data_IF_098874320375
#
_entry.id   IF_098874320375
#
_cell.length_a   1.000
_cell.length_b   1.000
_cell.length_c   1.000
_cell.angle_alpha   90.00
_cell.angle_beta   90.00
_cell.angle_gamma   90.00
#
_symmetry.space_group_name_H-M   'P 1'
#
loop_
_entity.id
_entity.type
_entity.pdbx_description
1 polymer ?
#
# COMPACT_ATOMS: atom_id res chain seq x y z
N UNK A 1 12.78 -61.94 46.41
CA UNK A 1 11.76 -61.64 45.88
C UNK A 1 11.75 -59.81 46.09
N UNK A 2 12.10 -59.05 45.19
CA UNK A 2 12.33 -57.25 45.64
C UNK A 2 11.42 -57.11 44.45
N UNK A 3 10.69 -56.28 44.41
CA UNK A 3 9.84 -55.12 43.63
C UNK A 3 10.40 -54.32 43.77
N UNK A 4 10.75 -53.60 42.94
CA UNK A 4 11.38 -52.71 42.31
C UNK A 4 10.09 -51.95 41.80
N UNK A 5 9.91 -50.35 42.11
CA UNK A 5 8.85 -49.01 41.88
C UNK A 5 9.19 -48.66 40.76
N UNK A 6 9.00 -48.51 39.65
CA UNK A 6 9.47 -47.15 38.84
C UNK A 6 8.29 -46.12 39.48
N UNK A 7 9.29 -44.98 39.44
CA UNK A 7 8.46 -43.59 39.64
C UNK A 7 8.75 -42.89 38.28
N UNK A 8 7.54 -43.06 37.13
CA UNK A 8 7.32 -42.08 36.32
C UNK A 8 7.30 -40.40 36.70
N UNK A 9 8.34 -39.53 36.52
CA UNK A 9 8.44 -38.04 36.92
C UNK A 9 8.00 -37.62 35.09
N UNK A 10 6.64 -37.03 35.40
CA UNK A 10 5.93 -36.08 34.05
C UNK A 10 6.52 -35.47 34.22
N UNK A 11 7.47 -34.75 33.17
CA UNK A 11 7.73 -33.27 32.86
C UNK A 11 6.84 -32.73 32.37
N UNK A 12 6.03 -31.92 32.91
CA UNK A 12 5.44 -30.58 32.56
C UNK A 12 5.76 -29.88 31.86
N UNK A 13 6.48 -29.78 30.27
CA UNK A 13 6.97 -28.40 29.74
C UNK A 13 5.41 -27.15 29.62
N UNK A 14 5.96 -26.46 30.87
CA UNK A 14 5.60 -25.32 30.68
C UNK A 14 5.70 -24.22 29.58
N UNK A 15 4.90 -24.11 28.30
CA UNK A 15 5.12 -23.78 26.82
C UNK A 15 4.86 -22.11 27.57
N UNK A 16 5.97 -21.73 27.71
CA UNK A 16 5.62 -20.22 27.92
C UNK A 16 5.24 -19.44 26.53
N UNK A 17 3.93 -18.96 26.57
CA UNK A 17 3.66 -18.24 25.57
C UNK A 17 3.93 -17.02 25.87
N UNK A 18 5.18 -16.33 25.28
CA UNK A 18 5.87 -15.06 25.07
C UNK A 18 4.80 -14.20 24.76
N UNK A 19 4.09 -13.63 25.32
CA UNK A 19 3.13 -12.41 25.27
C UNK A 19 4.09 -11.21 24.34
N UNK A 20 3.92 -11.72 22.72
CA UNK A 20 4.29 -10.24 22.01
C UNK A 20 4.41 -9.01 22.58
N UNK A 21 4.70 -8.12 22.44
CA UNK A 21 4.92 -6.61 23.17
C UNK A 21 3.78 -6.05 22.09
N UNK A 22 3.42 -5.39 22.51
CA UNK A 22 1.99 -4.87 21.15
C UNK A 22 3.05 -4.00 20.49
N UNK A 23 3.92 -3.73 20.25
CA UNK A 23 5.20 -2.82 19.71
C UNK A 23 6.06 -3.77 18.77
N UNK A 24 6.12 -4.65 19.00
CA UNK A 24 6.30 -6.15 18.36
C UNK A 24 5.34 -6.66 17.06
N UNK A 25 4.65 -5.90 16.86
CA UNK A 25 3.35 -6.43 16.52
C UNK A 25 3.38 -5.53 14.72
N UNK A 26 3.79 -5.75 13.68
CA UNK A 26 3.67 -4.78 12.35
C UNK A 26 2.52 -4.06 11.69
N UNK A 27 3.06 -2.83 11.34
CA UNK A 27 2.51 -1.95 11.74
C UNK A 27 1.67 -1.69 9.82
N UNK A 28 0.42 -1.30 10.10
CA UNK A 28 -0.24 -1.23 8.88
C UNK A 28 -0.26 0.50 8.05
N UNK A 29 0.16 0.66 7.07
CA UNK A 29 0.25 1.55 6.31
C UNK A 29 -1.22 2.10 5.62
N UNK A 30 -1.57 3.51 5.65
CA UNK A 30 -2.40 3.31 4.85
C UNK A 30 -1.73 4.98 4.27
N UNK A 31 -1.80 4.83 2.77
CA UNK A 31 -1.65 6.04 1.69
C UNK A 31 -2.44 6.71 1.39
N UNK A 32 -2.85 7.89 1.49
CA UNK A 32 -3.63 8.61 0.61
C UNK A 32 -4.02 10.14 0.65
N UNK A 33 -4.85 10.91 0.98
CA UNK A 33 -5.55 12.21 1.04
C UNK A 33 -5.29 12.36 2.71
N UNK A 34 -5.02 13.83 2.77
CA UNK A 34 -4.98 14.68 4.32
C UNK A 34 -6.34 13.88 5.25
N UNK A 35 -7.32 13.69 4.94
CA UNK A 35 -8.47 13.37 5.87
C UNK A 35 -8.49 11.79 5.99
N UNK A 36 -7.60 10.84 5.92
CA UNK A 36 -7.65 9.55 6.06
C UNK A 36 -7.32 9.38 7.88
N UNK A 37 -6.62 9.91 8.36
CA UNK A 37 -6.21 9.90 9.44
C UNK A 37 -7.24 10.19 10.79
N UNK A 38 -8.30 10.98 10.48
CA UNK A 38 -9.41 11.37 10.93
C UNK A 38 -10.30 10.70 11.46
N UNK A 39 -9.74 9.14 11.71
CA UNK A 39 -10.94 7.93 12.06
C UNK A 39 -11.07 7.87 13.40
N UNK A 40 -12.34 7.55 13.77
CA UNK A 40 -12.96 7.20 14.44
C UNK A 40 -12.36 6.07 15.30
N UNK A 41 -11.90 5.99 16.28
CA UNK A 41 -11.12 4.99 17.90
C UNK A 41 -9.69 5.14 16.98
N UNK A 42 -9.21 6.02 16.60
CA UNK A 42 -7.92 6.42 16.66
C UNK A 42 -7.29 6.55 17.65
N UNK A 43 -6.09 6.09 18.75
CA UNK A 43 -5.66 6.20 19.59
C UNK A 43 -4.12 6.98 19.42
N UNK A 44 -4.09 7.27 20.47
CA UNK A 44 -2.03 7.60 20.74
C UNK A 44 -1.70 8.34 19.79
N UNK A 45 -2.00 9.01 19.08
CA UNK A 45 -1.84 10.19 17.68
C UNK A 45 -0.55 10.94 17.82
N UNK A 46 0.46 10.64 16.81
CA UNK A 46 1.69 11.21 16.92
C UNK A 46 1.97 11.58 15.40
N UNK A 47 2.77 12.69 15.33
CA UNK A 47 3.73 12.61 14.11
C UNK A 47 4.78 12.74 14.22
N UNK A 48 5.49 11.51 13.31
CA UNK A 48 6.76 10.96 13.11
C UNK A 48 7.85 11.59 11.83
N UNK A 49 8.93 12.60 12.12
CA UNK A 49 9.32 12.64 10.67
C UNK A 49 10.66 11.51 10.55
N UNK A 50 10.60 11.45 9.34
CA UNK A 50 11.64 10.29 9.10
C UNK A 50 12.42 10.56 7.87
N UNK A 51 13.90 11.00 8.27
CA UNK A 51 14.80 10.99 7.64
C UNK A 51 15.20 9.87 6.71
N UNK A 52 14.86 9.60 5.61
CA UNK A 52 15.21 8.63 4.60
C UNK A 52 17.07 8.93 3.76
N UNK A 53 17.58 8.06 3.35
CA UNK A 53 18.64 7.69 1.94
C UNK A 53 18.18 8.49 1.06
N UNK A 54 16.42 8.38 0.38
CA UNK A 54 16.06 8.86 -1.00
C UNK A 54 16.05 10.17 -0.74
N UNK A 55 15.71 11.15 0.57
CA UNK A 55 15.74 12.47 0.77
C UNK A 55 14.32 12.56 1.68
N UNK A 56 13.53 13.31 1.51
CA UNK A 56 12.48 13.42 2.41
C UNK A 56 11.53 12.96 2.00
N UNK A 57 10.17 12.41 2.58
CA UNK A 57 8.87 11.64 1.99
C UNK A 57 8.19 13.16 2.49
N UNK A 58 6.51 12.61 1.60
CA UNK A 58 5.75 13.52 1.43
C UNK A 58 5.84 14.77 2.38
N UNK A 59 5.47 13.92 3.46
CA UNK A 59 5.06 14.65 4.32
C UNK A 59 5.53 13.96 5.97
N UNK A 60 5.97 14.69 6.89
CA UNK A 60 5.59 13.69 8.45
C UNK A 60 4.18 12.81 8.29
N UNK A 61 4.60 11.52 8.77
CA UNK A 61 3.76 10.30 8.97
C UNK A 61 2.98 10.09 10.18
N UNK A 62 1.58 10.59 10.30
CA UNK A 62 0.76 10.02 11.10
C UNK A 62 0.61 9.20 12.00
N UNK A 63 1.22 8.36 13.17
CA UNK A 63 1.12 7.05 13.92
C UNK A 63 0.32 7.36 14.93
N UNK A 64 -0.52 5.97 14.91
CA UNK A 64 -1.57 5.85 16.13
C UNK A 64 -1.78 4.52 16.04
N UNK A 65 -2.69 4.35 16.86
CA UNK A 65 -3.14 2.95 17.19
C UNK A 65 -5.13 2.77 17.15
N UNK A 66 -5.04 1.35 16.27
CA UNK A 66 -6.80 0.93 16.34
C UNK A 66 -6.66 -0.31 17.26
N UNK A 67 -7.08 0.27 18.49
CA UNK A 67 -7.41 -1.25 19.07
C UNK A 67 -5.43 -1.83 19.29
N UNK A 68 -5.43 -3.12 18.75
CA UNK A 68 -3.94 -3.53 19.48
C UNK A 68 -3.04 -2.81 18.34
N UNK A 69 -3.60 -2.29 17.03
CA UNK A 69 -3.16 -2.55 15.72
C UNK A 69 -2.37 -0.91 15.88
N UNK A 70 -1.41 -0.96 15.17
CA UNK A 70 -0.55 0.43 15.26
C UNK A 70 -0.40 0.49 13.85
N UNK A 71 -0.91 1.87 13.18
CA UNK A 71 -1.38 2.12 11.71
C UNK A 71 -0.41 3.53 11.82
N UNK A 72 -0.03 3.34 10.40
CA UNK A 72 1.28 4.46 9.88
C UNK A 72 0.38 5.19 8.87
N UNK A 73 -0.47 6.97 9.32
CA UNK A 73 -1.05 7.24 7.43
C UNK A 73 0.39 7.98 7.12
N UNK A 74 0.35 7.74 5.96
CA UNK A 74 1.18 9.26 4.63
C UNK A 74 0.39 9.77 3.97
N UNK A 75 0.32 11.38 3.97
CA UNK A 75 -0.42 11.89 3.40
C UNK A 75 0.62 12.05 2.13
N UNK A 76 -0.15 11.35 1.07
CA UNK A 76 0.61 11.59 -0.33
C UNK A 76 1.23 12.41 -1.18
N UNK A 77 0.08 13.43 -1.12
CA UNK A 77 0.74 14.68 -1.79
C UNK A 77 0.96 15.86 -0.77
N UNK A 78 1.03 15.52 0.52
CA UNK A 78 1.43 16.51 1.96
C UNK A 78 0.28 16.80 1.83
N UNK A 79 0.72 17.53 3.19
CA UNK A 79 -0.67 17.83 4.24
C UNK A 79 -1.13 19.44 3.20
N UNK A 80 -2.22 19.61 2.84
CA UNK A 80 -2.59 20.55 2.27
C UNK A 80 -2.35 20.38 0.45
N UNK A 81 -2.09 18.92 0.25
CA UNK A 81 -2.05 18.83 -1.13
C UNK A 81 -1.28 19.35 -2.19
N UNK A 82 0.15 19.60 -1.80
CA UNK A 82 1.28 20.89 -2.29
C UNK A 82 2.05 19.89 -3.35
N UNK A 83 2.58 18.71 -2.94
CA UNK A 83 3.28 18.10 -4.32
C UNK A 83 2.37 17.67 -4.97
N UNK A 84 2.50 17.64 -6.65
CA UNK A 84 2.79 17.26 -8.04
C UNK A 84 2.96 15.53 -7.86
N UNK A 85 2.03 14.75 -8.76
CA UNK A 85 1.93 13.00 -8.50
C UNK A 85 3.76 13.01 -9.33
N UNK A 86 4.13 13.79 -10.10
CA UNK A 86 5.62 13.84 -10.75
C UNK A 86 6.48 14.30 -9.59
N UNK A 87 6.60 14.87 -8.39
CA UNK A 87 7.13 15.35 -7.08
C UNK A 87 7.44 14.90 -6.43
N UNK A 88 6.09 13.35 -6.43
CA UNK A 88 5.83 12.49 -5.14
C UNK A 88 7.93 11.63 -4.82
N UNK A 89 8.21 11.70 -3.98
CA UNK A 89 9.66 10.95 -3.65
C UNK A 89 8.73 9.45 -2.98
N UNK A 90 8.47 8.28 -3.63
CA UNK A 90 7.47 7.67 -4.07
C UNK A 90 8.79 6.24 -3.09
N UNK A 91 10.15 6.71 -3.35
CA UNK A 91 11.18 5.88 -2.85
C UNK A 91 11.52 5.83 -1.39
N UNK A 92 11.45 7.24 -0.58
CA UNK A 92 11.44 7.90 0.83
C UNK A 92 9.63 7.75 1.20
N UNK A 93 9.26 7.65 0.37
CA UNK A 93 7.73 7.37 0.97
C UNK A 93 7.73 6.11 1.56
N UNK A 94 8.19 4.92 0.82
CA UNK A 94 7.75 3.82 1.26
C UNK A 94 8.63 3.04 1.99
N UNK A 95 10.19 3.12 1.73
CA UNK A 95 10.98 2.98 3.06
C UNK A 95 11.38 3.74 3.98
N UNK A 96 10.65 5.26 4.21
CA UNK A 96 9.94 5.17 5.73
C UNK A 96 8.81 4.39 6.30
N UNK A 97 7.42 4.45 5.75
CA UNK A 97 6.90 2.91 6.22
C UNK A 97 7.44 1.99 6.67
N UNK A 98 8.09 1.09 5.60
CA UNK A 98 9.04 0.31 6.15
C UNK A 98 10.12 0.35 7.58
N UNK A 99 10.52 1.55 7.69
CA UNK A 99 11.49 1.85 8.94
C UNK A 99 10.54 1.55 9.88
N UNK A 100 9.57 1.86 9.83
CA UNK A 100 8.46 2.01 11.16
C UNK A 100 7.74 0.61 11.46
N UNK A 101 7.86 -0.69 10.57
CA UNK A 101 7.73 -1.58 10.27
C UNK A 101 6.32 -1.88 9.98
N UNK A 102 5.97 -0.95 8.86
CA UNK A 102 5.17 -1.74 7.76
C UNK A 102 4.88 -2.73 7.06
N UNK A 103 4.41 -3.70 7.42
CA UNK A 103 4.15 -5.24 6.31
C UNK A 103 2.59 -4.73 5.53
N UNK A 104 1.63 -4.05 5.64
CA UNK A 104 0.79 -4.20 4.76
C UNK A 104 0.50 -2.41 4.61
N UNK A 105 0.23 -2.46 3.47
CA UNK A 105 -0.39 -0.96 2.75
C UNK A 105 -1.46 -1.17 2.39
N UNK A 106 -2.84 -0.05 2.90
CA UNK A 106 -3.78 0.04 1.86
C UNK A 106 -3.65 1.48 1.43
N UNK A 107 -3.52 1.67 -0.05
CA UNK A 107 -3.61 2.74 -0.92
C UNK A 107 -4.76 2.75 -0.95
N UNK A 108 -5.16 4.61 -0.86
CA UNK A 108 -6.43 4.74 -1.28
C UNK A 108 -6.35 6.45 -2.29
N UNK A 109 -6.87 5.97 -3.19
CA UNK A 109 -6.43 7.25 -4.67
C UNK A 109 -7.98 7.41 -5.62
N UNK A 110 -8.20 8.83 -5.89
CA UNK A 110 -8.81 8.92 -6.63
C UNK A 110 -8.68 8.36 -7.82
N UNK A 111 -9.75 7.89 -8.51
CA UNK A 111 -9.87 6.99 -9.69
C UNK A 111 -10.55 7.83 -11.45
N UNK A 112 -10.61 8.26 -12.14
CA UNK A 112 -11.23 8.06 -13.63
C UNK A 112 -11.56 6.47 -13.91
N UNK A 113 -13.26 6.66 -14.28
CA UNK A 113 -13.61 5.36 -14.63
C UNK A 113 -13.22 5.48 -16.26
N UNK A 114 -12.91 3.92 -16.52
CA UNK A 114 -13.06 4.16 -18.16
C UNK A 114 -13.83 3.13 -18.75
N UNK A 115 -15.14 2.74 -17.70
CA UNK A 115 -15.98 1.76 -18.66
C UNK A 115 -17.27 2.30 -17.75
N UNK A 116 -18.33 1.69 -18.07
CA UNK A 116 -20.01 1.99 -17.99
C UNK A 116 -20.58 1.69 -16.38
N UNK A 117 -19.72 0.39 -16.16
CA UNK A 117 -20.12 0.04 -15.14
C UNK A 117 -19.49 0.29 -13.95
N UNK A 118 -18.94 1.35 -13.92
CA UNK A 118 -18.26 2.13 -12.35
C UNK A 118 -18.61 3.33 -12.79
N UNK A 119 -19.21 3.92 -11.88
CA UNK A 119 -20.05 5.17 -11.43
C UNK A 119 -18.89 5.74 -10.57
N UNK A 120 -19.17 6.94 -10.51
CA UNK A 120 -18.76 8.08 -9.70
C UNK A 120 -19.34 7.83 -8.24
N UNK A 121 -18.48 7.66 -7.46
CA UNK A 121 -18.70 7.22 -5.90
C UNK A 121 -18.82 5.30 -5.96
N UNK A 122 -18.36 4.51 -6.99
CA UNK A 122 -17.94 3.48 -7.07
C UNK A 122 -16.84 3.34 -6.24
N UNK A 123 -16.24 1.60 -5.74
CA UNK A 123 -14.66 1.57 -5.21
C UNK A 123 -14.62 0.47 -6.22
N UNK A 124 -13.65 1.07 -7.03
CA UNK A 124 -12.86 -0.33 -7.21
C UNK A 124 -11.47 -1.00 -6.51
N UNK A 125 -11.36 -1.82 -6.43
CA UNK A 125 -10.14 -3.02 -5.79
C UNK A 125 -9.56 -3.97 -6.68
N UNK A 126 -8.80 -2.93 -7.68
CA UNK A 126 -8.58 -3.58 -8.99
C UNK A 126 -7.02 -4.28 -8.56
N UNK A 127 -6.64 -5.48 -9.18
CA UNK A 127 -5.49 -6.21 -9.42
C UNK A 127 -4.48 -6.20 -10.49
N UNK A 128 -4.64 -4.91 -11.17
CA UNK A 128 -3.31 -5.04 -12.21
C UNK A 128 -2.91 -3.63 -12.55
N UNK A 129 -2.17 -3.40 -12.87
CA UNK A 129 -1.55 -2.14 -13.53
C UNK A 129 -0.90 -2.38 -14.96
N UNK A 130 -1.01 -0.88 -15.75
CA UNK A 130 -0.68 -0.78 -16.86
C UNK A 130 0.27 0.94 -16.83
N UNK A 131 1.84 0.74 -17.02
CA UNK A 131 2.09 1.46 -16.37
C UNK A 131 2.76 2.49 -17.57
N UNK A 132 2.10 3.67 -18.28
CA UNK A 132 2.32 4.38 -19.28
C UNK A 132 3.05 5.99 -18.34
N UNK A 133 3.81 5.50 -17.42
CA UNK A 133 4.65 6.49 -16.35
C UNK A 133 5.76 6.74 -17.59
N UNK A 134 6.42 7.70 -17.87
CA UNK A 134 8.36 8.44 -18.22
C UNK A 134 9.21 7.81 -17.30
N UNK A 135 9.20 8.47 -16.19
CA UNK A 135 10.41 8.76 -15.12
C UNK A 135 10.59 7.21 -14.22
N UNK A 136 10.80 6.50 -14.73
CA UNK A 136 11.04 5.02 -14.53
C UNK A 136 12.52 4.58 -13.53
N UNK A 137 13.78 5.70 -13.41
CA UNK A 137 14.44 6.14 -12.54
C UNK A 137 14.24 5.24 -10.86
N UNK A 138 13.22 6.51 -10.70
CA UNK A 138 13.26 6.06 -8.91
C UNK A 138 12.11 4.95 -8.70
N UNK A 139 11.46 3.61 -9.61
CA UNK A 139 11.17 2.79 -9.41
C UNK A 139 11.44 2.01 -9.02
N UNK A 140 12.96 1.78 -8.37
CA UNK A 140 13.13 0.56 -7.42
C UNK A 140 13.86 0.97 -6.75
N UNK A 141 14.27 0.54 -4.88
CA UNK A 141 15.32 0.49 -4.58
C UNK A 141 16.49 -0.14 -5.05
N UNK A 142 16.56 -1.24 -5.35
CA UNK A 142 18.42 -2.04 -5.86
C UNK A 142 18.74 -1.18 -6.98
N UNK A 143 20.06 -1.22 -7.45
CA UNK A 143 20.80 -0.61 -7.73
C UNK A 143 21.83 -0.78 -6.61
N UNK A 144 23.46 0.83 -7.33
CA UNK A 144 24.31 0.73 -6.79
C UNK A 144 25.18 -0.47 -6.29
N UNK A 145 25.17 -1.72 -6.77
CA UNK A 145 26.12 -2.89 -7.12
C UNK A 145 25.12 -3.55 -6.05
N UNK A 146 23.62 -3.73 -6.16
CA UNK A 146 22.40 -4.79 -5.38
C UNK A 146 21.10 -5.04 -6.75
N UNK A 147 21.36 -6.24 -7.59
CA UNK A 147 20.71 -6.11 -8.72
C UNK A 147 19.61 -7.34 -8.26
N UNK A 148 18.13 -7.04 -7.65
CA UNK A 148 16.86 -7.61 -7.63
C UNK A 148 15.96 -7.65 -8.60
N UNK A 149 15.66 -8.76 -9.27
CA UNK A 149 14.16 -8.50 -10.01
C UNK A 149 13.18 -9.07 -9.38
N UNK A 150 11.86 -8.81 -8.60
CA UNK A 150 11.38 -9.13 -8.14
C UNK A 150 9.98 -9.69 -8.95
N UNK A 151 9.20 -10.65 -8.73
CA UNK A 151 7.65 -11.23 -9.27
C UNK A 151 6.74 -10.19 -9.23
N UNK A 152 6.19 -9.92 -10.54
CA UNK A 152 5.47 -8.77 -10.41
C UNK A 152 4.09 -9.20 -11.44
N UNK A 153 3.99 -10.12 -11.40
CA UNK A 153 2.36 -10.77 -12.23
C UNK A 153 1.07 -10.56 -11.60
N UNK A 154 1.31 -10.34 -10.57
CA UNK A 154 0.17 -9.97 -9.65
C UNK A 154 0.77 -9.04 -8.29
N UNK A 155 0.37 -8.02 -9.20
CA UNK A 155 1.39 -6.54 -8.23
C UNK A 155 0.66 -6.52 -7.17
N UNK A 156 -0.54 -6.22 -6.48
CA UNK A 156 -1.23 -6.66 -5.61
C UNK A 156 -1.82 -7.76 -4.89
N UNK A 157 -1.70 -7.47 -3.18
CA UNK A 157 -2.04 -8.42 -2.43
C UNK A 157 -3.26 -9.25 -2.74
N UNK A 158 -4.02 -10.21 -2.97
CA UNK A 158 -5.15 -10.89 -2.86
C UNK A 158 -5.74 -11.18 -1.42
N UNK A 159 -4.95 -11.79 -0.39
CA UNK A 159 -5.43 -11.57 0.74
C UNK A 159 -6.03 -9.94 1.64
N UNK A 160 -5.41 -8.88 1.39
CA UNK A 160 -5.70 -7.67 0.99
C UNK A 160 -7.17 -7.00 0.28
N UNK A 161 -7.49 -7.51 -0.48
CA UNK A 161 -8.17 -6.97 -1.83
C UNK A 161 -9.36 -7.83 -1.58
N UNK A 162 -9.64 -8.87 -0.66
CA UNK A 162 -10.31 -9.70 -0.15
C UNK A 162 -10.89 -8.90 1.05
N UNK A 163 -10.18 -8.44 1.50
CA UNK A 163 -10.51 -7.53 3.49
C UNK A 163 -11.16 -6.34 2.67
N UNK A 164 -10.95 -5.82 1.96
CA UNK A 164 -11.32 -4.33 1.12
C UNK A 164 -12.45 -4.60 0.50
N UNK A 165 -12.59 -5.58 -0.27
CA UNK A 165 -13.33 -5.54 -1.10
C UNK A 165 -14.77 -5.83 0.20
N UNK A 166 -14.47 -7.15 0.47
CA UNK A 166 -16.35 -7.95 1.40
C UNK A 166 -16.19 -6.52 2.35
N UNK A 167 -15.81 -5.63 2.36
CA UNK A 167 -15.79 -5.18 4.10
C UNK A 167 -16.88 -3.79 2.96
N UNK A 168 -16.01 -3.61 2.02
CA UNK A 168 -16.87 -2.01 1.38
C UNK A 168 -18.27 -2.90 1.33
N UNK A 169 -18.81 -4.40 0.54
CA UNK A 169 -19.67 -4.64 -0.01
C UNK A 169 -20.78 -5.07 1.84
N UNK A 170 -20.12 -5.12 2.92
CA UNK A 170 -20.92 -5.49 4.11
C UNK A 170 -21.34 -3.67 4.54
N UNK A 171 -20.47 -2.77 4.52
CA UNK A 171 -21.05 -1.49 4.66
C UNK A 171 -21.73 -1.05 3.43
N UNK A 172 -22.14 -1.68 2.80
CA UNK A 172 -23.24 -1.45 1.88
C UNK A 172 -23.25 -0.34 0.63
N UNK A 173 -21.34 -0.20 0.41
CA UNK A 173 -21.55 0.10 -0.84
C UNK A 173 -21.16 -0.61 -1.88
N UNK A 174 -20.65 0.40 -2.95
CA UNK A 174 -21.25 -0.06 -4.51
C UNK A 174 -19.31 -0.51 -4.54
N UNK A 175 -19.14 -1.83 -5.06
CA UNK A 175 -17.91 -2.54 -4.90
C UNK A 175 -17.61 -3.48 -6.20
N UNK A 176 -16.29 -3.43 -6.90
CA UNK A 176 -16.07 -3.93 -8.05
C UNK A 176 -14.89 -4.52 -7.54
N UNK A 177 -14.58 -5.66 -7.41
CA UNK A 177 -12.78 -6.44 -7.80
C UNK A 177 -12.43 -6.98 -8.84
N UNK A 178 -10.93 -6.50 -9.03
CA UNK A 178 -10.52 -7.04 -10.09
C UNK A 178 -10.30 -5.71 -11.18
N UNK A 179 -9.49 -5.76 -11.92
CA UNK A 179 -9.42 -4.69 -13.24
C UNK A 179 -7.91 -4.17 -13.12
N UNK A 180 -8.03 -3.49 -14.59
CA UNK A 180 -6.56 -3.12 -14.68
C UNK A 180 -6.65 -1.20 -14.41
N UNK A 181 -5.80 -0.99 -14.04
CA UNK A 181 -5.52 0.61 -13.12
C UNK A 181 -3.85 0.97 -14.09
N UNK A 182 -4.49 1.98 -15.21
CA UNK A 182 -3.70 2.55 -16.08
C UNK A 182 -2.79 3.94 -15.06
N UNK A 183 -1.86 3.74 -15.09
CA UNK A 183 -1.04 5.27 -14.46
C UNK A 183 -0.34 5.67 -15.82
N UNK A 184 -0.57 7.55 -15.57
CA UNK A 184 -0.10 7.86 -16.49
C UNK A 184 0.87 9.01 -15.33
N UNK A 185 1.88 9.80 -15.76
CA UNK A 185 2.41 11.04 -14.78
C UNK A 185 1.56 12.10 -14.68
N UNK A 186 0.71 12.82 -14.86
CA UNK A 186 -0.14 14.03 -15.09
C UNK A 186 0.84 15.02 -15.30
N UNK A 187 0.95 16.22 -14.77
CA UNK A 187 -0.66 16.37 -13.76
C UNK A 187 -1.76 17.10 -14.90
N UNK A 188 -1.59 17.19 -15.93
CA UNK A 188 -2.80 16.64 -16.88
C UNK A 188 -3.71 15.94 -17.07
N UNK A 189 -5.13 15.92 -16.88
CA UNK A 189 -5.62 14.56 -17.31
C UNK A 189 -5.62 14.60 -18.45
N UNK A 190 -6.21 13.13 -18.85
CA UNK A 190 -6.45 12.68 -20.09
C UNK A 190 -6.80 14.05 -21.66
N UNK A 191 -6.14 13.55 -22.50
CA UNK A 191 -6.98 14.06 -23.54
C UNK A 191 -7.82 13.33 -24.07
N UNK A 192 -8.99 13.48 -24.64
CA UNK A 192 -9.63 12.62 -25.18
C UNK A 192 -9.32 11.38 -25.62
N UNK A 193 -8.47 11.73 -26.78
CA UNK A 193 -7.71 10.57 -27.85
C UNK A 193 -6.93 9.09 -26.83
N UNK A 194 -6.48 9.43 -25.84
CA UNK A 194 -5.99 9.24 -24.94
C UNK A 194 -6.78 8.53 -23.90
N UNK A 195 -8.22 8.64 -23.50
CA UNK A 195 -9.05 8.44 -23.07
C UNK A 195 -9.55 7.11 -23.54
N UNK A 196 -10.13 7.36 -25.02
CA UNK A 196 -10.53 6.42 -26.04
C UNK A 196 -9.70 5.24 -26.21
N UNK A 197 -8.05 5.52 -26.50
CA UNK A 197 -7.34 4.28 -26.49
C UNK A 197 -7.27 3.63 -25.51
N UNK A 198 -7.60 3.98 -23.72
CA UNK A 198 -7.18 3.34 -22.90
C UNK A 198 -8.23 2.28 -22.57
N UNK A 199 -9.83 2.97 -23.17
CA UNK A 199 -10.99 2.17 -23.07
C UNK A 199 -11.37 1.31 -24.52
N UNK A 200 -10.58 1.58 -25.41
CA UNK A 200 -10.21 0.41 -26.67
C UNK A 200 -9.35 -0.53 -26.24
N UNK A 201 -8.23 -0.46 -25.49
CA UNK A 201 -7.33 -1.52 -24.70
C UNK A 201 -7.63 -2.41 -23.51
N UNK A 202 -8.87 -1.65 -23.20
CA UNK A 202 -9.77 -2.61 -22.23
C UNK A 202 -9.23 -2.47 -20.63
N UNK A 203 -8.52 -0.97 -20.39
CA UNK A 203 -8.54 -0.50 -18.99
C UNK A 203 -9.72 0.05 -18.29
N UNK A 204 -9.99 -0.20 -16.97
CA UNK A 204 -10.84 -0.07 -16.18
C UNK A 204 -10.53 1.35 -15.18
N UNK A 205 -9.57 1.67 -14.83
CA UNK A 205 -9.81 3.02 -14.54
C UNK A 205 -7.84 3.55 -15.17
N UNK A 206 -8.29 4.60 -14.00
CA UNK A 206 -6.93 5.75 -14.54
C UNK A 206 -6.51 6.46 -13.36
N UNK A 207 -5.60 6.77 -12.79
CA UNK A 207 -4.61 7.63 -11.81
C UNK A 207 -3.54 8.19 -12.27
N UNK A 208 -2.99 8.60 -11.36
CA UNK A 208 -1.28 8.99 -11.27
C UNK A 208 -0.58 8.54 -10.29
N UNK A 209 -0.36 7.54 -9.38
CA UNK A 209 -0.05 7.40 -8.23
C UNK A 209 0.60 5.99 -7.95
N UNK A 210 -0.47 5.39 -8.05
CA UNK A 210 -0.57 3.55 -7.47
C UNK A 210 1.02 3.14 -8.28
N UNK A 211 1.50 3.65 -9.28
CA UNK A 211 3.12 3.13 -9.87
C UNK A 211 3.52 4.33 -9.45
N UNK A 212 4.78 4.44 -8.82
CA UNK A 212 5.70 2.82 -8.41
C UNK A 212 5.53 2.78 -7.13
N UNK A 213 4.15 3.44 -6.56
CA UNK A 213 4.19 2.50 -4.92
C UNK A 213 4.15 0.94 -4.95
N UNK A 214 3.42 0.50 -5.39
CA UNK A 214 2.82 -0.83 -5.63
C UNK A 214 3.92 -1.83 -5.91
N UNK A 215 4.95 -1.44 -6.93
CA UNK A 215 6.62 -1.96 -7.15
C UNK A 215 7.55 -1.52 -5.81
N UNK A 216 7.60 -0.57 -5.49
CA UNK A 216 8.19 -0.16 -4.24
C UNK A 216 7.58 -1.04 -3.28
N UNK A 217 6.65 -1.15 -2.89
CA UNK A 217 5.41 -1.49 -1.74
C UNK A 217 6.37 -3.30 -1.76
N UNK A 218 5.97 -4.00 -3.04
CA UNK A 218 6.41 -5.13 -2.88
C UNK A 218 8.50 -5.58 -3.07
N UNK A 219 9.48 -4.54 -3.45
CA UNK A 219 10.66 -5.25 -3.18
C UNK A 219 10.55 -4.52 -1.58
N UNK A 220 9.89 -3.81 -1.15
CA UNK A 220 10.23 -3.83 0.62
C UNK A 220 9.61 -4.77 1.32
N UNK A 221 8.58 -5.85 0.31
CA UNK A 221 8.06 -7.14 1.11
C UNK A 221 7.24 -6.23 1.85
N UNK A 222 6.15 -5.57 0.95
CA UNK A 222 4.79 -5.07 2.30
C UNK A 222 3.92 -5.99 1.50
N UNK A 223 2.80 -6.20 1.87
CA UNK A 223 1.63 -6.53 1.07
C UNK A 223 0.88 -5.14 0.56
N UNK A 224 0.78 -5.04 -0.56
CA UNK A 224 -0.57 -3.43 -0.64
C UNK A 224 -1.34 -4.00 -1.76
N UNK A 225 -2.75 -3.58 -1.34
CA UNK A 225 -4.04 -3.10 -1.81
C UNK A 225 -4.16 -1.71 -2.02
N UNK A 226 -5.36 -1.56 -3.48
CA UNK A 226 -5.57 -0.23 -3.40
C UNK A 226 -7.26 -0.21 -3.15
N UNK A 227 -7.75 0.55 -2.89
CA UNK A 227 -9.05 1.21 -2.83
C UNK A 227 -9.00 2.08 -3.89
N UNK A 228 -9.44 2.04 -5.38
CA UNK A 228 -9.76 2.86 -5.75
C UNK A 228 -10.95 3.94 -6.08
N UNK A 229 -11.39 4.77 -5.90
CA UNK A 229 -12.34 5.73 -5.41
C UNK A 229 -12.57 6.38 -6.72
N UNK A 230 -13.92 5.95 -7.36
CA UNK A 230 -14.16 6.42 -8.96
C UNK A 230 -15.07 7.91 -8.51
N UNK A 231 -14.45 8.85 -9.22
CA UNK A 231 -14.77 10.43 -9.16
C UNK A 231 -15.19 10.97 -10.39
N UNK A 232 -15.27 10.22 -11.41
CA UNK A 232 -15.58 10.68 -12.72
C UNK A 232 -15.65 9.95 -13.69
N UNK A 233 -15.71 9.84 -15.37
CA UNK A 233 -15.78 9.03 -16.41
C UNK A 233 -14.59 9.63 -16.60
N UNK A 234 -13.27 10.25 -16.78
CA UNK A 234 -12.48 10.04 -17.13
C UNK A 234 -12.50 11.65 -18.20
N UNK A 235 -12.38 11.69 -19.36
CA UNK A 235 -12.94 12.78 -20.59
C UNK A 235 -14.00 11.87 -21.58
N UNK A 236 -13.94 10.92 -21.81
CA UNK A 236 -14.47 10.14 -22.80
C UNK A 236 -15.95 10.08 -22.89
N UNK A 237 -16.73 10.23 -21.54
CA UNK A 237 -18.31 10.63 -21.40
C UNK A 237 -19.08 11.62 -21.99
N UNK A 238 -19.18 11.47 -22.96
CA UNK A 238 -19.45 13.34 -23.38
C UNK A 238 -20.82 13.97 -22.97
N UNK A 239 -21.49 13.06 -22.43
CA UNK A 239 -22.88 13.93 -21.97
C UNK A 239 -22.52 14.65 -20.39
N UNK A 240 -21.13 14.00 -20.07
CA UNK A 240 -20.96 14.60 -18.48
C UNK A 240 -19.93 15.82 -18.56
N UNK A 241 -20.28 16.56 -17.67
CA UNK A 241 -18.90 17.81 -18.14
C UNK A 241 -17.62 17.31 -17.62
N UNK A 242 -17.04 18.12 -18.94
CA UNK A 242 -15.59 17.68 -18.36
C UNK A 242 -14.52 17.75 -17.30
N UNK A 243 -14.11 16.56 -16.98
CA UNK A 243 -13.29 16.41 -15.04
C UNK A 243 -12.76 17.89 -15.20
N UNK A 244 -13.39 18.44 -13.88
CA UNK A 244 -12.82 19.93 -13.58
C UNK A 244 -13.10 19.46 -12.23
N UNK A 245 -11.55 19.93 -11.50
CA UNK A 245 -10.54 20.39 -10.08
C UNK A 245 -12.51 20.44 -9.09
N UNK A 246 -13.28 20.96 -9.55
CA UNK A 246 -14.98 20.91 -8.40
C UNK A 246 -15.30 19.96 -8.48
N UNK A 247 -15.71 19.52 -9.65
CA UNK A 247 -16.20 18.50 -9.43
C UNK A 247 -15.63 16.95 -8.78
N UNK A 248 -14.30 17.48 -9.13
CA UNK A 248 -13.63 16.19 -8.19
C UNK A 248 -13.46 16.33 -7.00
N UNK A 249 -13.89 17.22 -6.61
CA UNK A 249 -13.94 17.42 -4.77
C UNK A 249 -15.05 17.04 -4.23
N UNK A 250 -16.15 17.32 -4.72
CA UNK A 250 -17.34 17.45 -4.13
C UNK A 250 -17.45 15.24 -3.80
N UNK A 251 -16.94 14.83 -5.25
CA UNK A 251 -16.91 13.05 -4.84
C UNK A 251 -15.76 12.38 -3.81
N UNK A 252 -14.30 13.66 -3.74
CA UNK A 252 -13.67 13.35 -2.85
C UNK A 252 -14.19 13.01 -1.35
N UNK A 253 -14.98 14.16 -0.92
CA UNK A 253 -15.63 14.22 0.02
C UNK A 253 -15.98 12.72 0.44
N UNK A 254 -17.02 12.59 -0.05
CA UNK A 254 -18.03 11.14 0.02
C UNK A 254 -17.50 10.34 -0.08
N UNK A 255 -16.23 10.14 -0.74
CA UNK A 255 -15.11 9.24 -0.68
C UNK A 255 -13.83 8.84 0.26
N UNK A 256 -13.84 9.89 0.47
CA UNK A 256 -13.21 9.73 1.86
C UNK A 256 -13.62 8.89 3.31
N UNK A 257 -14.99 9.73 3.52
CA UNK A 257 -15.77 9.31 4.35
C UNK A 257 -15.92 7.50 4.40
N UNK A 258 -16.67 7.13 3.15
CA UNK A 258 -16.97 5.48 2.80
C UNK A 258 -15.16 5.04 2.93
N UNK A 259 -14.24 5.38 2.45
CA UNK A 259 -12.71 5.46 2.65
C UNK A 259 -11.95 5.11 4.12
N UNK A 260 -12.93 5.71 5.19
CA UNK A 260 -12.59 5.69 6.21
C UNK A 260 -13.31 4.70 7.32
N UNK A 261 -14.46 4.44 7.12
CA UNK A 261 -15.59 3.33 7.43
C UNK A 261 -15.12 2.00 6.88
N UNK A 262 -14.14 1.58 5.86
CA UNK A 262 -13.99 0.50 4.95
C UNK A 262 -12.63 0.44 6.19
N UNK A 263 -11.25 1.47 5.90
CA UNK A 263 -10.51 1.26 6.70
C UNK A 263 -10.74 0.79 7.92
N UNK A 264 -11.25 1.76 8.65
CA UNK A 264 -11.72 1.32 9.93
C UNK A 264 -12.37 -0.49 10.59
N UNK A 265 -13.13 -0.95 9.56
CA UNK A 265 -13.83 -2.18 9.55
C UNK A 265 -12.32 -3.13 9.22
N UNK A 266 -11.82 -3.09 8.21
CA UNK A 266 -11.04 -3.81 7.56
C UNK A 266 -9.35 -4.12 8.82
N UNK A 267 -8.82 -2.85 8.95
CA UNK A 267 -7.85 -2.84 10.08
C UNK A 267 -7.61 -3.88 11.22
N UNK A 268 -8.44 -4.32 11.54
CA UNK A 268 -8.75 -5.47 13.08
C UNK A 268 -8.59 -6.47 12.22
N UNK A 269 -9.34 -6.84 11.26
CA UNK A 269 -9.04 -7.83 10.43
C UNK A 269 -7.83 -8.55 9.66
N UNK A 270 -6.66 -7.51 9.65
CA UNK A 270 -5.52 -8.10 8.75
C UNK A 270 -4.62 -8.75 9.84
N UNK A 271 -4.29 -9.84 9.07
CA UNK A 271 -3.25 -10.80 9.97
C UNK A 271 -1.82 -10.16 11.26
N UNK A 272 -1.81 -10.22 12.24
CA UNK A 272 -0.83 -10.12 13.00
C UNK A 272 0.48 -10.34 12.22
N UNK A 273 0.86 -11.45 11.98
CA UNK A 273 2.12 -12.00 11.41
C UNK A 273 1.96 -11.54 9.67
N UNK A 274 3.28 -11.46 9.64
CA UNK A 274 3.32 -11.30 8.06
C UNK A 274 3.25 -12.61 7.31
N UNK A 275 2.46 -13.37 6.84
CA UNK A 275 2.17 -14.55 6.09
C UNK A 275 1.91 -15.11 4.61
N UNK A 276 1.64 -13.90 3.91
CA UNK A 276 1.34 -13.47 2.59
C UNK A 276 2.53 -13.64 1.26
N UNK A 277 2.47 -14.11 0.70
CA UNK A 277 3.43 -14.64 -0.46
C UNK A 277 4.77 -12.97 -0.42
N UNK A 278 3.58 -11.84 -0.82
CA UNK A 278 4.58 -10.64 -0.87
C UNK A 278 5.16 -10.21 0.39
N UNK A 279 4.97 -10.71 1.57
CA UNK A 279 6.05 -10.30 3.10
C UNK A 279 7.46 -11.16 2.90
N UNK A 280 7.68 -11.99 1.10
CA UNK A 280 8.76 -13.16 1.07
C UNK A 280 9.26 -12.42 -0.32
N UNK A 281 8.83 -11.69 -1.02
CA UNK A 281 9.26 -11.33 -2.19
C UNK A 281 11.07 -10.89 -2.99
N UNK A 282 11.57 -11.21 -2.08
CA UNK A 282 13.29 -10.99 -2.15
C UNK A 282 13.51 -12.40 -1.75
N UNK A 283 12.84 -13.64 -1.65
CA UNK A 283 13.92 -14.51 -1.38
C UNK A 283 14.15 -15.56 -2.34
N UNK A 284 13.82 -15.25 -3.59
CA UNK A 284 14.10 -15.25 -4.91
C UNK A 284 14.61 -14.24 -6.24
N UNK A 285 14.69 -13.33 -5.57
CA UNK A 285 14.73 -12.42 -6.42
C UNK A 285 15.90 -11.43 -6.35
N UNK A 286 16.80 -11.30 -5.64
CA UNK A 286 18.31 -11.04 -5.60
C UNK A 286 19.21 -11.74 -6.36
N UNK A 287 19.63 -11.37 -7.57
CA UNK A 287 20.82 -11.85 -8.23
C UNK A 287 22.12 -10.95 -7.62
N UNK A 288 22.27 -10.50 -6.63
CA UNK A 288 23.85 -10.35 -6.50
C UNK A 288 24.09 -11.13 -5.20
N UNK A 289 25.10 -12.09 -5.16
CA UNK A 289 25.43 -12.66 -4.14
C UNK A 289 26.19 -12.13 -2.84
N UNK A 290 25.47 -12.44 -1.71
CA UNK A 290 25.46 -11.21 -0.71
C UNK A 290 26.53 -10.90 -0.07
N UNK A 291 27.96 -11.82 -0.41
CA UNK A 291 29.07 -11.53 -0.12
C UNK A 291 29.79 -10.08 -1.61
N UNK A 292 29.24 -9.73 -2.29
CA UNK A 292 28.77 -8.51 -2.98
C UNK A 292 28.69 -7.20 -2.97
N UNK A 293 27.77 -7.53 -1.96
CA UNK A 293 26.69 -6.20 -1.71
C UNK A 293 27.51 -5.43 -1.05
N UNK A 294 27.82 -4.00 -1.36
CA UNK A 294 28.40 -2.88 -1.01
C UNK A 294 27.73 -2.94 0.74
N UNK A 295 29.22 -2.40 0.77
CA UNK A 295 28.26 -1.74 2.61
C UNK A 295 27.05 -0.44 3.02
N UNK A 296 27.73 0.41 2.12
CA UNK A 296 26.87 1.58 1.68
C UNK A 296 25.36 1.18 1.15
N UNK A 297 25.10 0.66 0.19
CA UNK A 297 24.06 0.38 -0.24
C UNK A 297 23.50 -0.79 0.97
N UNK A 298 23.91 -1.53 1.62
CA UNK A 298 23.30 -2.31 2.36
C UNK A 298 22.71 -1.72 3.67
N UNK A 299 23.90 -0.71 4.02
CA UNK A 299 23.12 0.77 5.13
C UNK A 299 21.93 1.53 4.41
N UNK A 300 21.61 1.48 3.20
CA UNK A 300 20.82 2.69 2.46
C UNK A 300 19.71 1.88 2.67
N UNK A 301 20.00 0.24 2.35
CA UNK A 301 18.72 -0.76 2.28
C UNK A 301 18.47 -1.50 3.61
N UNK A 302 18.97 -1.05 4.67
CA UNK A 302 18.61 -1.45 5.41
C UNK A 302 17.44 -2.26 6.49
N UNK A 303 16.21 -1.42 6.33
CA UNK A 303 14.95 -1.80 6.59
C UNK A 303 14.34 -3.02 5.51
N UNK A 304 14.86 -2.44 4.53
CA UNK A 304 14.61 -3.25 3.43
C UNK A 304 15.16 -4.88 3.14
N UNK A 305 16.56 -4.96 3.14
CA UNK A 305 17.45 -5.85 3.37
C UNK A 305 17.40 -6.80 5.19
N UNK A 306 16.41 -6.25 5.98
CA UNK A 306 16.53 -6.88 7.44
C UNK A 306 16.67 -8.19 7.65
N UNK A 307 15.65 -9.19 6.68
CA UNK A 307 15.92 -10.80 7.16
C UNK A 307 17.33 -10.96 6.27
N UNK A 308 17.72 -10.37 5.82
CA UNK A 308 19.05 -10.78 4.93
C UNK A 308 20.57 -10.51 5.84
N UNK A 309 20.72 -9.45 6.71
CA UNK A 309 21.44 -9.05 7.43
C UNK A 309 21.39 -9.81 8.49
N UNK A 310 20.59 -10.26 8.93
CA UNK A 310 19.91 -11.13 10.70
C UNK A 310 21.17 -12.42 10.46
N UNK A 311 21.26 -12.51 9.23
CA UNK A 311 21.91 -13.97 9.54
C UNK A 311 22.93 -14.45 9.23
#
# INVERSE_FOLDING_TARGET
MAFATWITASFLVASAVMTQSKDDIPAIGVIGGSGLYEIEGLAEIEEVTIETPFGPPSDAIVVGRMGDRRVCFLPRHGKGHRLLPTELNHRANIWALRSLNVRWIIAVTAVGSLQEKYHPRDIVVFDQFFDRTSQRANHTFFGEGIVAHIAFSDPTSDGLQELLYDSALGLGYSAHKGGTYVNMDGPAFSTRAESETNRKLGFDVIGMTNLPEAKLAREAEIALATLGMVTDYDCWKVDEEAVNAHAVIEHVQANAEAARKILQDVIPQIPTEPIWSEHFALDNAIFTAPDLWPEETKKKLEPILERFLKN
#
